data_IF_658980065807
#
_entry.id   IF_658980065807
#
_cell.length_a   1.000
_cell.length_b   1.000
_cell.length_c   1.000
_cell.angle_alpha   90.00
_cell.angle_beta   90.00
_cell.angle_gamma   90.00
#
_symmetry.space_group_name_H-M   'P 1'
#
loop_
_entity.id
_entity.type
_entity.pdbx_description
1 polymer ?
#
# COMPACT_ATOMS: atom_id res chain seq x y z
N UNK A 1 -10.07 6.19 -9.87
CA UNK A 1 -8.83 5.72 -9.30
C UNK A 1 -9.33 5.21 -7.88
N UNK A 2 -9.16 4.87 -7.12
CA UNK A 2 -8.79 4.31 -6.05
C UNK A 2 -8.13 4.84 -5.00
N UNK A 3 -8.17 5.06 -3.86
CA UNK A 3 -6.50 4.44 -3.05
C UNK A 3 -6.69 3.06 -2.21
N UNK A 4 -5.38 2.84 -1.50
CA UNK A 4 -5.19 1.53 -1.12
C UNK A 4 -3.40 2.06 -0.08
N UNK A 5 -3.84 1.25 0.50
CA UNK A 5 -3.07 1.23 1.84
C UNK A 5 -2.20 -0.82 1.77
N UNK A 6 -1.11 -0.69 1.56
CA UNK A 6 -0.34 -2.17 1.44
C UNK A 6 0.57 -2.15 2.44
N UNK A 7 0.38 -3.18 3.84
CA UNK A 7 1.42 -3.04 4.85
C UNK A 7 2.05 -4.61 4.13
N UNK A 8 3.51 -3.67 4.43
CA UNK A 8 4.76 -4.77 4.84
C UNK A 8 5.87 -4.63 5.53
N UNK A 9 6.49 -5.84 6.59
CA UNK A 9 7.34 -5.71 7.09
C UNK A 9 8.92 -5.92 6.36
N UNK A 10 9.42 -4.43 7.08
CA UNK A 10 10.57 -4.37 5.71
C UNK A 10 12.07 -5.26 6.34
N UNK A 11 11.84 -6.09 6.79
CA UNK A 11 13.07 -7.28 7.51
C UNK A 11 12.57 -8.64 6.01
N UNK A 12 10.98 -8.64 5.84
CA UNK A 12 10.54 -9.52 4.78
C UNK A 12 10.59 -8.72 3.50
N UNK A 13 10.17 -7.50 3.44
CA UNK A 13 10.15 -6.98 1.52
C UNK A 13 10.06 -5.46 1.95
N UNK A 14 10.88 -5.09 2.04
CA UNK A 14 11.18 -3.44 2.23
C UNK A 14 10.81 -2.48 1.28
N UNK A 15 10.68 -1.32 1.40
CA UNK A 15 10.99 -0.48 0.29
C UNK A 15 11.66 0.04 -0.97
N UNK A 16 13.12 -0.17 -0.27
CA UNK A 16 14.40 -0.70 -1.50
C UNK A 16 14.34 -1.42 -2.19
N UNK A 17 13.56 -2.77 -1.38
CA UNK A 17 13.35 -4.12 -2.64
C UNK A 17 12.07 -3.78 -3.46
N UNK A 18 11.26 -2.97 -3.24
CA UNK A 18 10.08 -2.39 -3.79
C UNK A 18 10.70 -1.85 -5.36
N UNK A 19 11.47 -0.76 -4.63
CA UNK A 19 11.66 -0.05 -5.75
C UNK A 19 12.95 -0.72 -6.71
N UNK A 20 13.50 -1.53 -6.31
CA UNK A 20 14.74 -2.50 -7.10
C UNK A 20 14.32 -2.98 -7.78
N UNK A 21 12.77 -3.34 -8.41
CA UNK A 21 12.02 -3.96 -9.21
C UNK A 21 11.62 -3.15 -10.22
N UNK A 22 11.50 -1.80 -9.77
CA UNK A 22 11.79 -0.90 -10.99
C UNK A 22 9.92 -1.16 -11.41
N UNK A 23 10.40 -0.96 -12.87
CA UNK A 23 8.71 -1.26 -14.00
C UNK A 23 8.13 -2.48 -13.52
N UNK A 24 8.67 -3.80 -13.77
CA UNK A 24 8.42 -5.03 -13.84
C UNK A 24 7.49 -5.31 -11.87
N UNK A 25 7.82 -4.47 -10.94
CA UNK A 25 7.12 -4.31 -10.15
C UNK A 25 6.96 -5.31 -9.39
N UNK A 26 6.28 -5.94 -8.12
CA UNK A 26 6.50 -7.21 -7.50
C UNK A 26 5.06 -7.84 -7.27
N UNK A 27 5.46 -8.99 -6.97
CA UNK A 27 3.68 -9.71 -6.84
C UNK A 27 3.01 -9.55 -5.59
N UNK A 28 2.37 -9.29 -4.87
CA UNK A 28 1.42 -8.98 -3.85
C UNK A 28 1.14 -10.95 -2.97
N UNK A 29 1.92 -11.19 -3.20
CA UNK A 29 1.95 -12.89 -3.12
C UNK A 29 1.25 -12.82 -1.18
N UNK A 30 1.29 -13.83 -0.79
CA UNK A 30 1.02 -14.49 1.00
C UNK A 30 -0.20 -14.34 1.36
N UNK A 31 -1.02 -13.07 1.23
CA UNK A 31 -1.77 -12.88 1.21
C UNK A 31 -3.16 -14.03 1.74
N UNK A 32 -3.25 -14.07 2.85
CA UNK A 32 -4.29 -14.97 3.59
C UNK A 32 -5.44 -14.79 4.41
N UNK A 33 -6.18 -13.38 4.07
CA UNK A 33 -6.92 -13.19 5.08
C UNK A 33 -8.14 -12.61 3.76
N UNK A 34 -9.19 -12.81 3.80
CA UNK A 34 -10.42 -13.06 2.59
C UNK A 34 -10.56 -11.46 2.23
N UNK A 35 -10.88 -10.26 3.25
CA UNK A 35 -11.18 -9.09 3.08
C UNK A 35 -10.01 -8.26 2.09
N UNK A 36 -8.49 -8.80 3.01
CA UNK A 36 -7.78 -8.26 1.82
C UNK A 36 -7.30 -8.71 0.52
N UNK A 37 -7.64 -9.91 0.40
CA UNK A 37 -7.78 -10.62 -0.99
C UNK A 37 -8.94 -9.86 -2.09
N UNK A 38 -10.62 -9.92 -1.29
CA UNK A 38 -11.16 -9.00 -1.88
C UNK A 38 -11.05 -7.68 -2.26
N UNK A 39 -10.29 -7.02 -1.44
CA UNK A 39 -9.94 -5.94 -1.61
C UNK A 39 -8.85 -5.47 -3.13
N UNK A 40 -7.96 -6.48 -3.12
CA UNK A 40 -7.30 -6.47 -4.16
C UNK A 40 -7.63 -6.93 -5.33
N UNK A 41 -8.81 -7.93 -5.76
CA UNK A 41 -9.82 -8.01 -6.88
C UNK A 41 -10.56 -6.76 -6.98
N UNK A 42 -10.81 -5.67 -6.27
CA UNK A 42 -11.25 -4.52 -6.28
C UNK A 42 -10.41 -3.27 -6.95
N UNK A 43 -9.06 -4.22 -7.18
CA UNK A 43 -8.15 -2.73 -7.61
C UNK A 43 -8.04 -2.44 -9.11
N UNK A 44 -7.93 -1.80 -9.79
CA UNK A 44 -7.37 -1.35 -10.85
C UNK A 44 -6.17 -1.29 -11.28
N UNK A 45 -5.73 -1.44 -12.88
CA UNK A 45 -4.17 -0.64 -13.25
C UNK A 45 -4.33 0.78 -12.81
N UNK A 46 -3.18 1.27 -12.44
CA UNK A 46 -2.75 2.64 -11.83
C UNK A 46 -3.45 3.23 -10.59
N UNK A 47 -4.35 1.90 -9.84
CA UNK A 47 -4.86 2.20 -8.64
C UNK A 47 -3.51 2.73 -7.48
N UNK A 48 -3.42 4.08 -6.47
CA UNK A 48 -2.51 3.93 -6.17
C UNK A 48 -2.14 3.54 -4.95
N UNK A 49 -1.50 3.27 -4.32
CA UNK A 49 -1.12 2.47 -3.05
C UNK A 49 -0.11 3.19 -2.30
N UNK A 50 -0.48 2.91 -0.85
CA UNK A 50 0.60 3.66 0.50
C UNK A 50 1.29 2.30 0.66
N UNK A 51 2.60 2.40 0.53
CA UNK A 51 3.43 1.15 1.19
C UNK A 51 3.66 1.80 2.33
N UNK A 52 3.38 1.03 3.60
CA UNK A 52 3.47 0.88 5.00
C UNK A 52 4.62 -0.11 5.71
N UNK A 53 5.38 0.54 6.08
CA UNK A 53 6.49 -0.48 7.09
C UNK A 53 5.79 -0.89 8.13
N UNK A 54 5.27 -2.23 8.39
CA UNK A 54 4.29 -2.89 9.41
C UNK A 54 5.74 -3.26 10.41
N UNK A 55 5.42 -4.15 11.60
CA UNK A 55 6.07 -4.06 12.90
C UNK A 55 7.11 -3.26 12.99
N UNK A 56 8.04 -3.11 12.03
CA UNK A 56 9.54 -2.22 12.13
C UNK A 56 9.17 -0.79 11.75
N UNK A 57 9.29 0.32 12.09
CA UNK A 57 9.20 1.55 11.11
C UNK A 57 7.76 1.98 11.67
N UNK A 58 6.95 1.54 11.29
CA UNK A 58 5.33 1.72 11.75
C UNK A 58 4.92 3.13 10.69
N UNK A 59 5.67 3.43 9.39
CA UNK A 59 4.91 4.67 9.04
C UNK A 59 5.00 4.69 7.07
N UNK A 60 4.52 5.11 6.72
CA UNK A 60 3.80 5.18 5.02
C UNK A 60 5.46 6.19 4.51
N UNK A 61 6.26 4.93 3.64
CA UNK A 61 7.49 5.62 3.28
C UNK A 61 7.43 5.15 1.52
N UNK A 62 6.39 5.11 1.07
CA UNK A 62 6.29 5.43 -0.38
C UNK A 62 5.26 5.32 -0.90
N UNK A 63 4.89 5.84 -2.29
CA UNK A 63 3.30 5.75 -3.14
C UNK A 63 3.93 4.40 -4.24
N UNK A 64 3.12 2.81 -4.36
CA UNK A 64 3.37 2.63 -5.58
C UNK A 64 1.74 2.99 -6.32
N UNK A 65 1.92 2.02 -7.39
CA UNK A 65 0.67 1.61 -7.91
C UNK A 65 0.55 0.28 -8.41
N UNK A 66 -0.58 -0.06 -8.89
CA UNK A 66 -1.17 -1.59 -9.44
C UNK A 66 -0.61 -1.44 -11.03
N UNK A 67 0.03 -2.04 -11.14
CA UNK A 67 0.41 -2.73 -12.53
C UNK A 67 0.04 -4.52 -12.65
N UNK A 68 -0.17 -5.11 -12.20
CA UNK A 68 -1.08 -6.01 -12.75
C UNK A 68 -2.44 -6.58 -11.87
N UNK A 69 -3.57 -6.96 -12.27
CA UNK A 69 -4.23 -7.11 -12.15
C UNK A 69 -4.43 -8.68 -10.93
N UNK A 70 -5.72 -9.02 -10.19
CA UNK A 70 -5.46 -9.93 -9.09
C UNK A 70 -5.80 -11.38 -10.73
N UNK A 71 -4.66 -11.97 -10.00
CA UNK A 71 -4.03 -13.46 -10.87
C UNK A 71 -3.74 -14.20 -9.59
N UNK A 72 -3.82 -15.59 -9.55
CA UNK A 72 -3.39 -16.43 -8.88
C UNK A 72 -2.11 -16.85 -8.34
N UNK A 73 -2.33 -16.48 -6.56
CA UNK A 73 -0.92 -16.52 -6.10
C UNK A 73 0.12 -17.28 -6.50
N UNK A 74 1.44 -16.97 -6.66
CA UNK A 74 2.35 -17.80 -6.88
C UNK A 74 2.93 -19.11 -5.85
N UNK A 75 2.76 -18.16 -4.65
CA UNK A 75 2.83 -19.01 -3.84
C UNK A 75 1.91 -20.40 -3.07
N UNK A 76 1.12 -20.61 -3.67
CA UNK A 76 0.41 -21.17 -3.30
C UNK A 76 -0.52 -21.97 -4.50
N UNK A 77 -0.44 -23.30 -4.57
CA UNK A 77 -1.94 -23.87 -5.50
C UNK A 77 -2.94 -24.01 -4.99
N UNK A 78 -3.81 -23.45 -3.94
CA UNK A 78 -4.73 -22.74 -3.48
C UNK A 78 -5.38 -21.61 -4.45
N UNK A 79 -6.53 -22.13 -5.42
CA UNK A 79 -7.43 -21.08 -6.45
C UNK A 79 -8.01 -20.30 -5.82
N UNK A 80 -8.44 -20.56 -4.55
CA UNK A 80 -9.16 -19.08 -3.56
C UNK A 80 -8.20 -18.09 -3.18
N UNK A 81 -6.64 -18.23 -3.31
CA UNK A 81 -5.81 -17.02 -3.14
C UNK A 81 -5.52 -16.48 -4.51
N UNK A 82 -5.23 -15.38 -4.53
CA UNK A 82 -5.29 -14.19 -5.85
C UNK A 82 -4.57 -13.03 -5.23
N UNK A 83 -3.46 -12.37 -6.01
CA UNK A 83 -3.26 -11.19 -5.39
C UNK A 83 -2.39 -9.80 -7.05
N UNK A 84 -2.88 -8.48 -6.83
CA UNK A 84 -1.73 -7.88 -8.04
C UNK A 84 -1.10 -7.97 -7.42
N UNK A 85 0.06 -7.44 -8.45
CA UNK A 85 1.31 -6.70 -8.77
C UNK A 85 1.43 -5.23 -8.19
N UNK A 86 2.66 -4.83 -7.84
CA UNK A 86 2.73 -3.43 -7.40
C UNK A 86 4.06 -2.72 -7.77
N UNK A 87 4.18 -1.67 -8.37
CA UNK A 87 5.72 -1.00 -8.52
C UNK A 87 5.90 0.11 -7.79
N UNK A 88 6.74 0.39 -7.67
CA UNK A 88 6.56 1.52 -6.74
C UNK A 88 6.49 3.46 -8.18
N UNK A 89 6.37 4.39 -7.60
CA UNK A 89 5.91 5.40 -7.84
C UNK A 89 6.88 6.53 -7.81
N UNK A 90 7.12 6.84 -5.87
CA UNK A 90 7.72 7.66 -5.17
C UNK A 90 8.42 7.24 -4.04
N UNK A 91 9.52 8.11 -3.31
CA UNK A 91 9.39 7.91 -1.89
C UNK A 91 8.61 8.50 -1.16
N UNK A 92 8.24 8.28 0.07
CA UNK A 92 7.57 9.62 0.96
C UNK A 92 8.21 10.90 1.23
N UNK A 93 8.59 11.62 0.64
CA UNK A 93 9.70 12.65 1.27
C UNK A 93 9.99 12.89 2.31
N UNK A 94 8.81 13.14 3.36
CA UNK A 94 8.83 12.79 4.86
C UNK A 94 7.91 11.45 5.37
N UNK A 95 8.54 10.22 5.63
CA UNK A 95 7.71 9.47 5.67
C UNK A 95 6.51 9.68 7.01
N UNK A 96 5.63 9.49 6.93
CA UNK A 96 4.36 9.50 7.89
C UNK A 96 4.02 8.55 8.99
N UNK A 97 4.41 8.44 10.10
CA UNK A 97 4.37 7.75 11.48
C UNK A 97 2.66 7.32 11.74
N UNK A 98 2.63 5.99 12.09
CA UNK A 98 1.03 5.56 12.85
C UNK A 98 1.25 6.10 13.98
N UNK A 99 1.89 7.31 15.09
CA UNK A 99 1.33 8.21 15.59
C UNK A 99 1.24 9.19 14.91
N UNK A 100 1.62 9.75 14.11
CA UNK A 100 1.23 10.83 13.80
C UNK A 100 -0.14 11.01 12.85
N UNK A 101 -0.45 9.97 12.24
CA UNK A 101 -1.49 9.20 11.49
C UNK A 101 -2.65 9.45 12.71
N UNK A 102 -2.43 8.28 13.92
CA UNK A 102 -3.44 8.47 14.88
C UNK A 102 -3.31 10.07 15.79
N UNK A 103 -2.68 10.80 16.10
CA UNK A 103 -2.65 12.22 16.33
C UNK A 103 -3.90 13.54 15.57
N UNK A 104 -4.08 13.00 14.37
CA UNK A 104 -4.46 13.64 12.99
C UNK A 104 -6.24 13.50 13.09
N UNK A 105 -6.97 14.16 13.89
CA UNK A 105 -8.41 13.84 13.98
C UNK A 105 -9.12 13.49 12.18
N UNK A 106 -8.26 14.41 11.22
CA UNK A 106 -9.06 13.93 9.67
C UNK A 106 -8.54 12.42 9.63
N UNK A 107 -8.00 11.99 10.46
CA UNK A 107 -7.32 10.11 10.32
C UNK A 107 -7.76 9.07 11.34
N UNK A 108 -8.99 9.80 11.73
CA UNK A 108 -9.51 8.79 12.91
C UNK A 108 -10.46 7.84 12.60
N UNK A 109 -10.89 7.49 11.63
CA UNK A 109 -11.96 7.15 11.05
C UNK A 109 -11.06 5.63 9.75
N UNK A 110 -9.66 6.56 9.63
CA UNK A 110 -8.94 5.92 8.13
C UNK A 110 -8.83 4.07 9.35
N UNK A 111 -8.81 3.18 8.41
CA UNK A 111 -8.56 1.50 8.36
C UNK A 111 -7.47 1.01 8.92
N UNK A 112 -6.18 2.32 8.42
CA UNK A 112 -5.05 2.35 9.56
C UNK A 112 -4.79 1.90 10.95
N UNK A 113 -5.98 2.83 11.64
CA UNK A 113 -6.22 3.05 12.92
C UNK A 113 -6.98 2.49 13.55
N UNK A 114 -7.99 1.96 12.63
CA UNK A 114 -9.44 0.98 13.47
C UNK A 114 -8.74 -0.36 13.16
N UNK A 115 -8.09 -1.43 12.06
CA UNK A 115 -8.17 -2.09 11.72
C UNK A 115 -6.44 -2.71 11.64
N UNK A 116 -6.22 -3.35 12.85
CA UNK A 116 -4.89 -4.02 13.12
C UNK A 116 -4.53 -5.13 12.58
N UNK A 117 -5.46 -6.18 12.13
CA UNK A 117 -4.93 -7.50 11.38
C UNK A 117 -5.22 -7.55 9.71
N UNK A 118 -5.41 -6.02 9.23
CA UNK A 118 -5.80 -6.11 8.01
C UNK A 118 -4.53 -5.40 7.20
N UNK A 119 -3.97 -5.95 6.51
CA UNK A 119 -2.94 -6.12 5.65
C UNK A 119 -3.01 -4.79 4.64
N UNK A 120 -3.83 -5.42 3.50
CA UNK A 120 -4.71 -4.61 2.56
C UNK A 120 -5.78 -3.62 2.96
N UNK A 121 -5.69 -2.60 2.96
CA UNK A 121 -6.63 -1.71 3.78
C UNK A 121 -7.44 -0.57 2.13
N UNK A 122 -8.29 -0.13 2.02
CA UNK A 122 -9.28 1.27 1.22
C UNK A 122 -8.57 2.28 1.96
N UNK A 123 -8.65 3.09 1.03
CA UNK A 123 -8.17 4.69 1.62
C UNK A 123 -9.06 5.65 1.07
N UNK A 124 -9.68 6.68 2.17
CA UNK A 124 -10.56 7.61 1.34
C UNK A 124 -9.74 8.85 0.28
N UNK A 125 -10.25 9.28 -0.64
CA UNK A 125 -9.91 10.36 -1.24
C UNK A 125 -9.12 11.28 -0.20
N UNK A 126 -9.83 12.22 0.44
CA UNK A 126 -9.94 12.96 1.81
C UNK A 126 -8.52 12.73 2.54
N UNK A 127 -8.55 10.85 3.07
CA UNK A 127 -7.46 10.46 3.92
C UNK A 127 -6.09 10.19 2.79
N UNK A 128 -6.24 9.63 1.50
CA UNK A 128 -5.14 10.01 0.70
C UNK A 128 -4.40 11.31 0.91
N UNK A 129 -5.03 12.42 0.60
CA UNK A 129 -4.63 14.08 -0.05
C UNK A 129 -4.25 14.41 1.83
N UNK A 130 -4.37 14.20 2.43
CA UNK A 130 -4.13 14.35 3.90
C UNK A 130 -2.85 13.54 4.53
N UNK A 131 -2.63 12.48 4.49
CA UNK A 131 -1.25 11.89 4.43
C UNK A 131 -0.07 12.64 3.47
N UNK A 132 -0.58 12.42 1.42
CA UNK A 132 0.05 12.58 0.81
C UNK A 132 0.97 14.52 1.47
N UNK A 133 0.20 15.36 1.87
CA UNK A 133 -0.34 16.21 2.47
C UNK A 133 1.10 16.58 3.74
N UNK A 134 0.78 15.82 4.56
CA UNK A 134 1.72 15.57 5.84
C UNK A 134 3.06 15.12 5.74
N UNK A 135 3.36 14.02 4.13
CA UNK A 135 4.37 13.49 3.94
C UNK A 135 5.16 14.76 2.83
N UNK A 136 4.88 15.46 2.58
CA UNK A 136 5.45 16.64 1.61
C UNK A 136 4.87 16.31 0.26
N UNK A 137 4.10 15.25 -0.38
CA UNK A 137 3.86 15.20 -1.32
C UNK A 137 2.88 15.69 -2.21
N UNK A 138 2.89 16.17 -3.64
CA UNK A 138 1.88 16.57 -4.28
C UNK A 138 1.61 14.92 -5.07
N UNK A 139 0.37 14.65 -4.86
CA UNK A 139 -0.15 13.41 -5.93
C UNK A 139 -0.32 13.51 -6.79
N UNK A 140 -0.19 14.85 -7.43
CA UNK A 140 -0.43 14.98 -9.05
C UNK A 140 1.11 14.50 -10.03
N UNK A 141 1.55 14.65 -8.90
CA UNK A 141 3.21 14.99 -9.72
C UNK A 141 3.81 13.52 -9.46
N UNK A 142 2.93 12.39 -9.57
CA UNK A 142 3.84 10.81 -9.04
C UNK A 142 4.23 10.82 -10.57
N UNK A 143 5.43 9.56 -10.40
CA UNK A 143 6.15 9.69 -11.86
C UNK A 143 6.33 8.08 -11.36
N UNK A 144 6.23 6.86 -12.46
CA UNK A 144 6.90 5.97 -12.35
C UNK A 144 8.86 6.25 -11.88
N UNK A 145 9.08 4.95 -11.01
CA UNK A 145 10.64 5.34 -10.37
C UNK A 145 11.35 4.03 -11.53
#
# INVERSE_FOLDING_TARGET
MKYWLMKSEPDAWSWEQQKAKGKAGEEWSGIRNYTARNFMRDMKLGDQVFFYHSNKGLEVVGIAEVCALSAPDSTTDDERWDCVHIRALADMPKPVTLKDVKANPKLEEMSLVKSFRLSVQPVLASEWKEVCRMGGIDPKTLTPV
#
